data_IF_606838673010
#
_entry.id   IF_606838673010
#
_cell.length_a   1.000
_cell.length_b   1.000
_cell.length_c   1.000
_cell.angle_alpha   90.00
_cell.angle_beta   90.00
_cell.angle_gamma   90.00
#
_symmetry.space_group_name_H-M   'P 1'
#
loop_
_entity.id
_entity.type
_entity.pdbx_description
1 polymer ?
#
# COMPACT_ATOMS: atom_id res chain seq x y z
N UNK A 1 -7.52 -6.61 -20.01
CA UNK A 1 -7.17 -6.08 -18.56
C UNK A 1 -7.97 -6.60 -17.56
N UNK A 2 -7.54 -7.26 -16.77
CA UNK A 2 -8.55 -8.13 -15.83
C UNK A 2 -8.68 -7.21 -14.76
N UNK A 3 -9.76 -6.64 -13.92
CA UNK A 3 -10.04 -5.33 -12.83
C UNK A 3 -9.47 -5.95 -12.01
N UNK A 4 -8.58 -4.93 -11.09
CA UNK A 4 -8.30 -4.98 -10.06
C UNK A 4 -9.08 -4.63 -8.79
N UNK A 5 -9.04 -4.78 -7.66
CA UNK A 5 -9.28 -3.53 -6.49
C UNK A 5 -8.03 -3.50 -5.79
N UNK A 6 -7.74 -2.43 -5.69
CA UNK A 6 -6.05 -1.79 -5.11
C UNK A 6 -6.41 -1.08 -3.78
N UNK A 7 -6.40 -1.34 -2.97
CA UNK A 7 -6.04 -0.90 -1.50
C UNK A 7 -4.81 -0.30 -1.26
N UNK A 8 -5.34 1.37 -1.17
CA UNK A 8 -3.64 2.30 -1.26
C UNK A 8 -4.33 2.81 0.37
N UNK A 9 -2.97 2.74 1.22
CA UNK A 9 -2.70 3.29 2.18
C UNK A 9 -2.21 4.96 2.39
N UNK A 10 -2.60 6.18 2.74
CA UNK A 10 -1.56 7.11 2.57
C UNK A 10 -2.16 7.67 1.26
N UNK A 11 -2.92 7.74 0.63
CA UNK A 11 -3.70 8.05 -0.43
C UNK A 11 -3.73 9.81 -0.60
N UNK A 12 -3.47 10.42 0.56
CA UNK A 12 -3.59 11.65 0.34
C UNK A 12 -2.85 12.85 0.48
N UNK A 13 -1.71 11.84 0.01
CA UNK A 13 -0.14 12.11 -0.11
C UNK A 13 0.22 12.25 -1.25
N UNK A 14 0.93 13.06 -1.97
CA UNK A 14 1.51 13.13 -3.71
C UNK A 14 1.58 12.19 -4.19
N UNK A 15 2.14 10.81 -3.73
CA UNK A 15 2.55 9.69 -4.13
C UNK A 15 1.47 8.83 -4.46
N UNK A 16 0.69 8.79 -3.61
CA UNK A 16 -0.48 7.88 -2.83
C UNK A 16 -1.50 8.18 -4.18
N UNK A 17 -1.65 9.39 -4.06
CA UNK A 17 -2.76 10.39 -4.95
C UNK A 17 -2.33 10.25 -6.48
N UNK A 18 -1.13 10.16 -7.08
CA UNK A 18 -0.39 9.30 -8.18
C UNK A 18 -0.96 8.20 -8.35
N UNK A 19 -0.33 7.22 -7.19
CA UNK A 19 -1.28 5.80 -7.68
C UNK A 19 -2.86 5.66 -7.63
N UNK A 20 -3.28 6.79 -7.02
CA UNK A 20 -4.68 6.67 -7.20
C UNK A 20 -5.38 6.20 -8.19
N UNK A 21 -4.87 7.75 -9.09
CA UNK A 21 -5.25 8.32 -10.26
C UNK A 21 -4.66 7.35 -11.18
N UNK A 22 -3.93 6.77 -11.40
CA UNK A 22 -2.73 5.89 -12.60
C UNK A 22 -3.56 4.58 -12.67
N UNK A 23 -4.51 4.22 -11.02
CA UNK A 23 -4.86 2.63 -11.15
C UNK A 23 -6.60 2.67 -11.47
N UNK A 24 -7.17 4.21 -11.29
CA UNK A 24 -8.37 4.53 -11.86
C UNK A 24 -8.47 4.43 -13.62
N UNK A 25 -7.32 5.38 -14.02
CA UNK A 25 -7.12 5.04 -15.48
C UNK A 25 -6.86 3.64 -16.32
N UNK A 26 -6.22 3.00 -15.38
CA UNK A 26 -6.09 1.78 -15.98
C UNK A 26 -7.42 0.95 -15.89
N UNK A 27 -8.35 1.51 -15.26
CA UNK A 27 -9.61 0.55 -15.51
C UNK A 27 -9.74 -0.36 -14.31
N UNK A 28 -9.07 -0.12 -13.56
CA UNK A 28 -8.86 -0.43 -11.91
C UNK A 28 -10.02 -0.11 -10.99
N UNK A 29 -10.46 -0.46 -9.33
CA UNK A 29 -11.37 -0.39 -8.64
C UNK A 29 -10.04 -0.01 -7.15
N UNK A 30 -10.67 1.09 -6.54
CA UNK A 30 -9.56 1.78 -5.53
C UNK A 30 -10.18 2.17 -4.53
N UNK A 31 -9.90 1.51 -3.76
CA UNK A 31 -9.84 2.12 -1.82
C UNK A 31 -8.64 3.02 -1.46
N UNK A 32 -9.09 4.41 -1.68
CA UNK A 32 -8.09 5.11 -0.94
C UNK A 32 -8.42 5.69 0.71
N UNK A 33 -7.06 4.79 1.08
CA UNK A 33 -7.45 5.51 2.58
C UNK A 33 -6.28 6.00 2.91
N UNK A 34 -7.17 7.09 3.91
CA UNK A 34 -6.23 7.75 4.84
C UNK A 34 -6.79 8.82 5.88
N UNK A 35 -6.09 9.43 6.74
CA UNK A 35 -6.49 10.19 7.82
C UNK A 35 -7.77 11.33 7.13
N UNK A 36 -7.50 12.23 6.05
CA UNK A 36 -8.07 13.32 5.16
C UNK A 36 -9.13 12.51 4.23
N UNK A 37 -10.28 11.76 4.21
CA UNK A 37 -10.47 11.30 3.06
C UNK A 37 -10.89 12.59 2.06
N UNK A 38 -11.51 13.54 2.21
CA UNK A 38 -11.48 14.51 2.00
C UNK A 38 -10.22 15.18 0.42
N UNK A 39 -9.40 15.10 2.07
CA UNK A 39 -7.61 15.79 1.24
C UNK A 39 -7.27 14.38 0.06
N UNK A 40 -7.82 13.00 -0.12
CA UNK A 40 -7.58 12.10 -1.11
C UNK A 40 -8.53 12.58 -1.98
N UNK A 41 -9.98 13.15 -1.90
CA UNK A 41 -10.84 13.20 -2.97
C UNK A 41 -10.35 14.64 -4.02
N UNK A 42 -9.60 15.63 -3.18
CA UNK A 42 -9.41 17.06 -3.30
C UNK A 42 -8.02 16.66 -4.53
N UNK A 43 -7.13 15.77 -4.07
CA UNK A 43 -5.83 15.47 -4.50
C UNK A 43 -6.18 14.69 -6.12
N UNK A 44 -6.84 13.51 -6.09
CA UNK A 44 -7.46 12.91 -7.22
C UNK A 44 -8.21 13.43 -8.07
N UNK A 45 -8.84 14.70 -7.81
CA UNK A 45 -9.49 15.31 -8.44
C UNK A 45 -10.70 14.73 -9.40
N UNK A 46 -10.67 15.22 -10.61
CA UNK A 46 -12.11 14.68 -12.10
C UNK A 46 -11.73 13.24 -12.43
N UNK A 47 -10.61 12.49 -11.53
CA UNK A 47 -10.21 11.13 -12.26
C UNK A 47 -11.32 10.50 -10.69
N UNK A 48 -11.94 11.28 -9.61
CA UNK A 48 -12.97 10.16 -8.91
C UNK A 48 -13.90 9.73 -9.15
N UNK A 49 -14.32 8.25 -9.59
CA UNK A 49 -15.48 8.15 -10.16
C UNK A 49 -16.30 6.97 -9.36
N UNK A 50 -17.49 6.25 -10.04
CA UNK A 50 -17.70 4.82 -9.10
C UNK A 50 -17.07 3.81 -8.59
N UNK A 51 -15.57 3.88 -9.57
CA UNK A 51 -14.21 2.79 -8.70
C UNK A 51 -13.65 3.40 -7.81
N UNK A 52 -13.88 4.55 -7.37
CA UNK A 52 -13.20 5.20 -6.34
C UNK A 52 -14.32 5.24 -4.73
N UNK A 53 -13.45 4.51 -3.81
CA UNK A 53 -13.94 4.59 -2.68
C UNK A 53 -13.00 5.18 -1.41
N UNK A 54 -13.02 6.43 -1.23
CA UNK A 54 -12.52 7.03 -0.18
C UNK A 54 -12.37 6.50 0.90
N UNK A 55 -12.03 6.26 2.00
CA UNK A 55 -12.11 6.15 3.19
C UNK A 55 -11.37 7.06 4.35
N UNK A 56 -11.79 6.80 5.87
CA UNK A 56 -11.04 7.50 6.97
C UNK A 56 -10.13 6.36 7.50
N UNK A 57 -9.10 6.09 7.70
CA UNK A 57 -8.30 4.83 8.33
C UNK A 57 -7.27 6.14 8.98
N UNK A 58 -7.25 5.49 10.82
CA UNK A 58 -6.01 5.20 11.17
C UNK A 58 -5.42 3.46 11.04
N UNK A 59 -4.44 3.76 10.55
CA UNK A 59 -3.57 2.40 10.27
C UNK A 59 -3.12 1.96 12.20
N UNK A 60 -2.99 2.64 12.67
CA UNK A 60 -2.78 2.06 14.25
C UNK A 60 -3.48 1.58 14.54
N UNK A 61 -5.20 1.63 14.54
CA UNK A 61 -6.11 1.12 14.57
C UNK A 61 -6.71 0.08 14.13
N UNK A 62 -6.54 -1.55 14.61
CA UNK A 62 -6.91 -2.58 14.15
C UNK A 62 -8.27 -2.69 13.92
N UNK A 63 -9.15 -2.05 14.66
CA UNK A 63 -10.58 -1.88 14.59
C UNK A 63 -11.37 -1.39 13.24
N UNK A 64 -10.55 0.02 12.98
CA UNK A 64 -10.50 0.96 11.66
C UNK A 64 -10.20 0.24 10.79
N UNK A 65 -9.15 -0.84 10.86
CA UNK A 65 -8.21 -1.53 9.72
C UNK A 65 -9.46 -2.05 9.20
N UNK A 66 -10.01 -3.05 9.93
CA UNK A 66 -10.76 -4.08 9.74
C UNK A 66 -12.28 -3.65 9.17
N UNK A 67 -12.49 -2.27 9.77
CA UNK A 67 -13.81 -1.75 8.82
C UNK A 67 -13.40 -1.63 7.58
N UNK A 68 -12.47 -1.08 7.87
CA UNK A 68 -12.09 -0.55 5.89
C UNK A 68 -12.11 -1.68 4.91
N UNK A 69 -11.03 -2.85 5.32
CA UNK A 69 -10.96 -3.71 5.02
C UNK A 69 -12.91 -4.41 4.11
N UNK A 70 -13.57 -3.97 5.37
CA UNK A 70 -14.95 -5.16 5.47
C UNK A 70 -16.03 -3.94 4.26
N UNK A 71 -15.46 -2.63 4.45
CA UNK A 71 -16.43 -1.94 3.28
C UNK A 71 -15.10 -2.14 1.94
N UNK A 72 -13.97 -2.49 1.52
CA UNK A 72 -13.80 -2.30 0.70
C UNK A 72 -14.30 -3.54 0.13
N UNK A 73 -14.39 -4.93 0.39
CA UNK A 73 -15.38 -6.42 -0.01
C UNK A 73 -16.73 -6.09 -0.43
N UNK A 74 -17.00 -5.24 0.54
CA UNK A 74 -18.51 -4.72 0.30
C UNK A 74 -18.81 -4.18 -0.94
N UNK A 75 -17.95 -3.25 -1.15
CA UNK A 75 -18.22 -2.55 -2.11
C UNK A 75 -17.59 -2.94 -3.45
N UNK A 76 -16.37 -3.83 -3.71
CA UNK A 76 -15.59 -4.47 -4.76
C UNK A 76 -15.19 -6.06 -4.75
N UNK A 77 -15.65 -6.37 -3.46
CA UNK A 77 -15.66 -7.84 -3.63
C UNK A 77 -14.65 -8.74 -3.44
N UNK A 78 -13.50 -8.03 -3.29
CA UNK A 78 -12.17 -8.69 -3.12
C UNK A 78 -11.10 -7.10 -2.92
N UNK A 79 -10.11 -8.23 -2.61
CA UNK A 79 -8.52 -7.20 -2.49
C UNK A 79 -7.61 -8.06 -2.96
N UNK A 80 -6.93 -7.13 -4.67
CA UNK A 80 -5.96 -7.48 -5.39
C UNK A 80 -4.72 -7.02 -5.23
N UNK A 81 -4.60 -5.84 -4.72
CA UNK A 81 -3.53 -5.53 -3.98
C UNK A 81 -3.65 -4.59 -3.58
N UNK A 82 -2.57 -4.51 -2.16
CA UNK A 82 -2.41 -3.53 -1.05
C UNK A 82 -1.19 -2.78 -1.65
N UNK A 83 -1.31 -1.63 -1.07
CA UNK A 83 0.22 -1.09 -1.40
C UNK A 83 0.18 0.34 0.24
N UNK A 84 0.75 -0.07 1.19
CA UNK A 84 0.99 0.25 2.42
C UNK A 84 2.11 1.44 2.47
N UNK A 85 1.37 2.46 3.08
CA UNK A 85 3.33 3.40 3.08
C UNK A 85 3.25 4.29 1.93
N UNK A 86 2.36 4.79 1.23
CA UNK A 86 2.42 5.80 0.23
C UNK A 86 2.62 7.45 1.12
N UNK A 87 2.14 7.26 2.53
CA UNK A 87 2.69 8.46 3.22
C UNK A 87 3.94 9.44 2.69
N UNK A 88 3.91 10.42 2.45
CA UNK A 88 5.06 11.51 2.25
C UNK A 88 5.88 10.95 3.25
N UNK A 89 7.30 10.03 2.86
CA UNK A 89 8.31 10.31 3.75
C UNK A 89 9.02 11.42 3.01
N UNK A 90 8.82 12.74 4.11
CA UNK A 90 9.34 13.76 4.06
C UNK A 90 10.91 13.44 4.71
N UNK A 91 11.95 13.87 3.91
CA UNK A 91 13.29 13.06 4.53
C UNK A 91 13.58 14.21 5.98
N UNK A 92 12.89 13.92 6.40
CA UNK A 92 13.08 14.48 8.08
C UNK A 92 13.93 13.41 8.64
N UNK A 93 15.41 13.98 8.70
CA UNK A 93 16.34 13.00 9.58
C UNK A 93 15.65 12.84 11.09
N UNK A 94 16.11 11.91 11.69
CA UNK A 94 16.02 11.42 12.99
C UNK A 94 16.78 12.10 13.57
N UNK A 95 17.42 13.33 13.42
CA UNK A 95 17.89 14.48 14.28
C UNK A 95 17.61 15.60 13.78
N UNK A 96 16.37 15.84 12.97
CA UNK A 96 16.05 16.88 12.75
C UNK A 96 15.22 17.61 13.77
N UNK A 97 15.41 18.92 13.88
CA UNK A 97 14.41 19.73 15.29
C UNK A 97 13.29 19.85 14.51
N UNK A 98 12.43 19.66 14.17
CA UNK A 98 11.12 19.21 13.14
C UNK A 98 10.12 18.31 14.08
N UNK A 99 8.70 17.99 14.28
CA UNK A 99 7.95 17.73 14.90
C UNK A 99 8.83 15.83 14.24
N UNK A 100 8.38 15.27 15.90
CA UNK A 100 9.08 13.97 16.02
C UNK A 100 8.21 13.00 14.58
N UNK A 101 9.64 12.56 14.17
CA UNK A 101 9.60 11.29 12.96
C UNK A 101 8.10 10.22 13.49
N UNK A 102 6.98 10.05 12.86
CA UNK A 102 6.21 9.36 13.35
C UNK A 102 6.93 8.04 14.05
N UNK A 103 6.33 7.23 15.47
CA UNK A 103 7.15 6.65 16.67
C UNK A 103 6.91 5.39 15.84
N UNK A 104 8.69 4.74 16.02
CA UNK A 104 9.04 3.42 15.21
C UNK A 104 7.82 2.47 15.67
N UNK A 105 6.86 2.32 16.36
CA UNK A 105 6.34 1.65 17.33
C UNK A 105 4.66 1.87 16.82
N UNK A 106 4.61 2.97 16.14
CA UNK A 106 3.16 3.12 15.55
C UNK A 106 3.49 2.66 14.10
N UNK A 107 4.29 2.93 13.18
CA UNK A 107 4.63 2.41 11.89
C UNK A 107 5.03 0.92 11.85
N UNK A 108 5.53 0.43 12.69
CA UNK A 108 5.93 -1.04 12.73
C UNK A 108 4.07 -1.59 13.47
N UNK A 109 3.23 -0.55 14.02
CA UNK A 109 1.66 -1.19 14.24
C UNK A 109 1.25 -1.38 13.40
N UNK A 110 1.06 -0.14 12.89
CA UNK A 110 0.16 0.05 10.59
C UNK A 110 0.65 -0.83 9.99
N UNK A 111 2.06 -0.92 9.72
CA UNK A 111 2.64 -2.39 9.28
C UNK A 111 1.69 -3.74 9.21
N UNK A 112 1.81 -4.28 10.40
CA UNK A 112 1.11 -5.71 11.02
C UNK A 112 -0.34 -5.48 10.63
N UNK A 113 -0.92 -4.11 11.05
CA UNK A 113 -2.32 -4.27 11.44
C UNK A 113 -3.02 -4.50 9.67
N UNK A 114 -2.90 -3.24 8.69
CA UNK A 114 -2.75 -3.05 7.56
C UNK A 114 -2.82 -4.30 6.67
N UNK A 115 -1.65 -5.11 7.05
CA UNK A 115 -1.17 -6.56 6.79
C UNK A 115 -2.04 -7.30 6.97
N UNK A 116 -2.00 -7.64 8.51
CA UNK A 116 -3.15 -8.21 8.85
C UNK A 116 -3.98 -8.51 8.24
N UNK A 117 -5.10 -7.34 8.10
CA UNK A 117 -6.18 -6.88 7.80
C UNK A 117 -6.95 -7.77 5.93
N UNK A 118 -5.80 -7.20 5.15
CA UNK A 118 -6.06 -7.33 3.96
C UNK A 118 -5.64 -9.00 3.85
N UNK A 119 -5.10 -9.69 4.62
CA UNK A 119 -4.40 -11.03 4.54
C UNK A 119 -4.92 -11.91 4.30
N UNK A 120 -6.33 -12.17 5.18
CA UNK A 120 -7.42 -12.96 5.58
C UNK A 120 -8.14 -13.23 3.90
N UNK A 121 -8.70 -12.09 3.57
CA UNK A 121 -9.37 -12.11 2.17
C UNK A 121 -8.64 -12.29 1.06
N UNK A 122 -7.37 -12.26 0.63
CA UNK A 122 -6.40 -12.57 -0.17
C UNK A 122 -6.09 -14.18 0.23
N UNK A 123 -5.86 -14.42 1.31
CA UNK A 123 -5.62 -16.16 1.24
C UNK A 123 -7.27 -16.89 0.92
N UNK A 124 -8.07 -16.23 1.36
CA UNK A 124 -9.31 -16.75 0.73
C UNK A 124 -9.90 -16.74 -0.70
N UNK A 125 -8.83 -15.73 -1.41
CA UNK A 125 -9.19 -15.50 -2.80
C UNK A 125 -8.31 -16.53 -3.41
N UNK A 126 -7.30 -16.94 -2.56
CA UNK A 126 -5.93 -17.92 -3.28
C UNK A 126 -5.08 -16.81 -4.29
N UNK A 127 -4.98 -15.73 -3.48
CA UNK A 127 -4.22 -14.94 -5.00
C UNK A 127 -4.17 -13.06 -3.92
N UNK A 128 -3.09 -11.96 -4.24
CA UNK A 128 -3.17 -11.04 -3.97
C UNK A 128 -1.68 -10.74 -4.05
N UNK A 129 -1.28 -9.05 -3.85
CA UNK A 129 0.23 -8.70 -4.13
C UNK A 129 0.02 -7.72 -2.97
N UNK A 130 0.76 -7.79 -1.72
CA UNK A 130 1.16 -6.70 -0.83
C UNK A 130 2.15 -6.38 -1.29
N UNK A 131 2.33 -4.81 -1.34
CA UNK A 131 3.29 -3.88 -1.52
C UNK A 131 3.71 -2.84 -0.12
N UNK A 132 4.92 -3.28 0.12
CA UNK A 132 4.88 -2.14 1.16
C UNK A 132 6.21 -1.09 0.44
N UNK A 133 5.74 0.14 0.44
CA UNK A 133 6.71 1.20 -0.07
C UNK A 133 7.42 1.84 1.11
N UNK A 134 8.88 1.42 1.12
CA UNK A 134 10.01 1.92 1.66
C UNK A 134 10.57 3.18 1.35
N UNK A 135 11.56 4.19 2.12
CA UNK A 135 12.36 4.91 1.69
C UNK A 135 13.24 4.76 0.42
N UNK A 136 13.50 5.47 -0.61
CA UNK A 136 14.54 5.63 -1.34
C UNK A 136 15.75 4.89 -0.74
N UNK A 137 16.69 3.94 -1.32
CA UNK A 137 18.40 3.78 -0.58
C UNK A 137 19.12 5.01 -0.46
N UNK A 138 19.64 5.38 0.42
CA UNK A 138 20.98 6.53 0.86
C UNK A 138 19.88 7.57 1.70
N UNK A 139 19.05 7.30 1.87
CA UNK A 139 18.26 8.58 2.87
C UNK A 139 17.74 8.16 4.10
N UNK A 140 17.77 6.81 4.75
CA UNK A 140 17.34 6.08 5.57
C UNK A 140 18.12 4.61 5.75
N UNK A 141 19.19 4.75 6.44
CA UNK A 141 19.22 3.80 7.11
C UNK A 141 18.95 3.31 8.25
N UNK A 142 17.55 3.51 8.87
CA UNK A 142 16.68 3.46 10.23
C UNK A 142 16.62 1.81 10.31
N UNK A 143 16.43 1.51 12.06
CA UNK A 143 15.85 0.39 12.11
C UNK A 143 14.50 -0.34 11.16
N UNK A 144 13.87 0.86 11.16
CA UNK A 144 12.23 1.21 10.57
C UNK A 144 12.44 0.12 9.15
N UNK A 145 13.65 0.49 8.07
CA UNK A 145 13.67 0.35 7.04
C UNK A 145 14.08 -1.62 6.93
N UNK A 146 14.72 -1.94 8.45
CA UNK A 146 15.48 -3.47 8.01
C UNK A 146 14.14 -3.77 8.65
N UNK A 147 13.35 -3.52 9.73
CA UNK A 147 12.15 -4.17 9.95
C UNK A 147 11.01 -4.16 9.05
N UNK A 148 10.67 -3.33 8.16
CA UNK A 148 9.52 -3.79 7.27
C UNK A 148 9.95 -4.76 6.24
N UNK A 149 12.08 -4.89 5.99
CA UNK A 149 12.06 -5.92 4.88
C UNK A 149 12.25 -7.09 5.79
N UNK A 150 12.38 -7.58 6.89
CA UNK A 150 12.59 -8.82 7.55
C UNK A 150 10.95 -9.20 7.59
N UNK A 151 10.50 -8.29 8.03
CA UNK A 151 8.98 -8.52 8.22
C UNK A 151 8.20 -9.28 6.55
N UNK A 152 8.63 -8.62 5.93
CA UNK A 152 8.36 -8.90 4.59
C UNK A 152 8.74 -9.66 4.32
N UNK A 153 9.97 -10.70 3.84
CA UNK A 153 10.67 -11.72 3.90
C UNK A 153 10.16 -12.93 4.92
N UNK A 154 9.60 -12.05 6.07
CA UNK A 154 8.92 -13.64 7.12
C UNK A 154 7.71 -13.83 6.20
N UNK A 155 6.80 -12.84 6.18
CA UNK A 155 5.33 -13.15 5.85
C UNK A 155 4.97 -13.73 4.37
N UNK A 156 6.09 -13.48 3.59
CA UNK A 156 5.99 -13.57 2.11
C UNK A 156 6.17 -15.22 2.18
N UNK A 157 7.26 -15.88 3.06
CA UNK A 157 7.41 -17.41 3.11
C UNK A 157 6.11 -17.73 3.56
N UNK A 158 5.49 -17.34 4.68
CA UNK A 158 4.17 -17.90 5.02
C UNK A 158 3.01 -17.66 4.05
N UNK A 159 3.08 -16.92 3.45
CA UNK A 159 1.52 -16.72 2.41
C UNK A 159 1.95 -16.69 1.18
N UNK A 160 3.25 -17.45 0.37
CA UNK A 160 3.39 -17.78 -0.57
C UNK A 160 2.38 -19.04 -1.02
N UNK A 161 2.08 -20.19 -0.20
CA UNK A 161 1.23 -21.37 -0.36
C UNK A 161 -0.09 -20.82 -0.59
N UNK A 162 -0.86 -19.77 -0.50
CA UNK A 162 -2.12 -19.42 -0.62
C UNK A 162 -2.00 -18.78 -1.82
N UNK A 163 -0.99 -18.33 -2.45
CA UNK A 163 -1.05 -17.21 -3.95
C UNK A 163 -0.86 -15.73 -3.38
N UNK A 164 -0.13 -15.43 -2.39
CA UNK A 164 -0.29 -14.31 -2.00
C UNK A 164 1.60 -13.84 -1.91
N UNK A 165 1.63 -12.97 -2.91
CA UNK A 165 2.95 -12.01 -2.67
C UNK A 165 3.35 -10.84 -2.33
N UNK A 166 4.54 -10.97 -1.30
CA UNK A 166 4.65 -9.73 -0.01
C UNK A 166 5.92 -9.38 -0.30
N UNK A 167 5.92 -7.85 -0.84
CA UNK A 167 7.17 -6.95 -1.04
C UNK A 167 7.14 -5.95 -0.55
N UNK A 168 8.75 -4.98 -0.11
CA UNK A 168 9.29 -4.00 0.13
C UNK A 168 9.52 -3.23 -0.77
N UNK A 169 9.32 -2.25 -1.36
CA UNK A 169 9.14 -1.45 -2.66
C UNK A 169 10.09 -0.49 -2.45
N UNK A 170 10.90 0.49 -2.60
CA UNK A 170 11.59 1.30 -2.89
C UNK A 170 10.30 2.66 -3.23
N UNK A 171 10.09 3.84 -2.65
CA UNK A 171 9.08 4.89 -2.83
C UNK A 171 9.21 5.41 -4.61
N UNK A 172 10.19 5.16 -4.73
CA UNK A 172 10.63 6.18 -6.05
C UNK A 172 10.12 4.68 -7.87
N UNK A 173 9.85 3.48 -6.97
CA UNK A 173 9.98 2.44 -7.92
C UNK A 173 8.45 1.82 -7.98
N UNK A 174 7.50 2.32 -7.19
CA UNK A 174 6.45 2.63 -6.62
C UNK A 174 5.15 2.70 -8.19
N UNK A 175 5.72 3.78 -9.15
CA UNK A 175 4.75 3.63 -10.08
C UNK A 175 5.09 2.79 -11.63
N UNK A 176 6.50 1.99 -10.92
CA UNK A 176 6.71 0.78 -11.83
C UNK A 176 5.84 -0.50 -12.03
N UNK A 177 5.41 -0.65 -10.39
CA UNK A 177 4.04 -1.46 -9.88
C UNK A 177 2.81 -1.69 -10.65
N UNK A 178 2.43 -0.56 -11.28
CA UNK A 178 1.34 -0.07 -11.94
C UNK A 178 1.83 -0.85 -13.03
N UNK A 179 2.92 -0.59 -14.02
CA UNK A 179 2.98 -1.42 -15.18
C UNK A 179 3.03 -2.71 -15.19
N UNK A 180 3.86 -3.40 -14.17
CA UNK A 180 4.06 -5.10 -14.30
C UNK A 180 2.38 -5.33 -13.62
N UNK A 181 1.54 -4.74 -13.18
CA UNK A 181 0.33 -5.52 -12.63
C UNK A 181 -0.42 -5.88 -13.67
N UNK A 182 -0.26 -5.47 -15.01
CA UNK A 182 -1.15 -5.82 -16.16
C UNK A 182 -0.88 -6.95 -17.01
N UNK A 183 0.53 -7.89 -16.36
CA UNK A 183 -0.07 -9.04 -17.03
C UNK A 183 0.69 -9.44 -18.18
N UNK A 184 2.29 -9.44 -18.53
CA UNK A 184 3.00 -10.16 -19.39
C UNK A 184 4.18 -9.90 -19.25
N UNK A 185 4.75 -9.26 -18.45
CA UNK A 185 6.27 -9.44 -18.15
C UNK A 185 6.84 -10.05 -16.82
N UNK A 186 6.63 -11.47 -16.50
CA UNK A 186 6.96 -11.66 -15.07
C UNK A 186 8.41 -12.58 -15.71
N UNK A 187 9.56 -12.17 -16.38
CA UNK A 187 10.74 -12.88 -16.58
C UNK A 187 12.01 -11.29 -16.59
N UNK A 188 11.19 -9.97 -17.38
CA UNK A 188 12.58 -8.88 -17.26
C UNK A 188 12.71 -8.31 -15.42
N UNK A 189 12.42 -8.11 -14.17
CA UNK A 189 12.43 -7.77 -13.38
C UNK A 189 13.82 -8.31 -12.59
N UNK A 190 13.95 -9.73 -12.74
CA UNK A 190 14.95 -10.84 -12.04
C UNK A 190 16.43 -10.49 -12.95
N UNK A 191 16.08 -9.89 -13.64
CA UNK A 191 18.09 -9.97 -14.14
C UNK A 191 18.92 -9.00 -13.90
N UNK A 192 18.22 -7.64 -13.39
CA UNK A 192 18.96 -6.39 -12.86
C UNK A 192 19.24 -5.91 -11.14
N UNK A 193 19.19 -7.03 -10.61
CA UNK A 193 19.53 -7.00 -9.09
C UNK A 193 20.58 -7.34 -8.80
#
# INVERSE_FOLDING_TARGET
MNRQTWFVTGAASRLGADIVRQALARGHQVVAADADPLAVLRRVGDAADARLLALALDEVDAREVGAAVQAALARFGGIDVLVHGAADSSPQSEFDPGPPPRDFSASVRALFNVTRGVLQAMREQGAGRIVHLVPAPGRQRGPTLFSIAGFCEAVAMDVAPFGVEVSAVPAHQAMALLKSASGSDRDEVLQEA
#
